data_IF_815093277031
#
_entry.id   IF_815093277031
#
_cell.length_a   1.000
_cell.length_b   1.000
_cell.length_c   1.000
_cell.angle_alpha   90.00
_cell.angle_beta   90.00
_cell.angle_gamma   90.00
#
_symmetry.space_group_name_H-M   'P 1'
#
loop_
_entity.id
_entity.type
_entity.pdbx_description
1 polymer ?
#
# COMPACT_ATOMS: atom_id res chain seq x y z
N UNK A 1 -15.18 18.98 13.81
CA UNK A 1 -13.62 18.93 13.27
C UNK A 1 -12.79 19.90 12.36
N UNK A 2 -11.89 20.18 12.28
CA UNK A 2 -11.10 21.01 11.53
C UNK A 2 -10.30 20.93 10.20
N UNK A 3 -10.85 21.25 9.17
CA UNK A 3 -9.87 21.14 8.05
C UNK A 3 -8.49 20.60 7.75
N UNK A 4 -7.84 21.23 8.60
CA UNK A 4 -6.94 21.38 8.94
C UNK A 4 -6.02 19.85 9.05
N UNK A 5 -7.14 19.45 10.33
CA UNK A 5 -7.13 18.18 11.33
C UNK A 5 -7.34 16.91 9.97
N UNK A 6 -7.73 16.90 9.15
CA UNK A 6 -8.88 16.32 8.20
C UNK A 6 -7.67 16.06 7.50
N UNK A 7 -6.87 17.18 6.44
CA UNK A 7 -5.95 16.82 5.73
C UNK A 7 -4.96 16.12 6.29
N UNK A 8 -4.29 16.74 7.78
CA UNK A 8 -3.09 15.89 8.39
C UNK A 8 -3.41 14.50 8.47
N UNK A 9 -4.46 14.00 8.93
CA UNK A 9 -4.98 12.23 9.14
C UNK A 9 -4.98 12.06 7.93
N UNK A 10 -5.43 12.53 6.39
CA UNK A 10 -5.48 11.94 5.71
C UNK A 10 -3.79 11.66 4.77
N UNK A 11 -3.06 12.96 5.13
CA UNK A 11 -1.85 12.62 4.72
C UNK A 11 -0.56 11.67 5.25
N UNK A 12 -0.74 11.41 6.58
CA UNK A 12 -0.46 10.33 7.66
C UNK A 12 -0.88 9.08 7.16
N UNK A 13 -2.48 9.11 6.71
CA UNK A 13 -3.28 7.70 5.99
C UNK A 13 -2.18 6.97 4.47
N UNK A 14 -2.42 7.94 3.82
CA UNK A 14 -1.48 8.08 2.65
C UNK A 14 0.01 7.66 2.59
N UNK A 15 0.59 8.10 3.69
CA UNK A 15 2.12 8.23 3.70
C UNK A 15 2.09 6.70 4.33
N UNK A 16 1.47 6.10 4.85
CA UNK A 16 1.98 4.88 6.01
C UNK A 16 1.12 3.88 4.87
N UNK A 17 0.04 3.80 4.03
CA UNK A 17 -0.28 2.70 3.00
C UNK A 17 0.71 3.21 1.78
N UNK A 18 1.28 3.84 1.45
CA UNK A 18 2.64 4.13 0.57
C UNK A 18 3.62 2.94 1.15
N UNK A 19 4.26 3.55 2.35
CA UNK A 19 5.10 2.72 3.04
C UNK A 19 4.79 0.99 2.95
N UNK A 20 3.76 0.79 3.87
CA UNK A 20 3.21 -0.50 3.48
C UNK A 20 3.48 -1.19 2.18
N UNK A 21 2.36 -0.54 1.30
CA UNK A 21 2.48 -0.90 -0.61
C UNK A 21 3.59 -0.84 -1.45
N UNK A 22 4.49 -0.54 -1.01
CA UNK A 22 5.96 -0.31 -1.51
C UNK A 22 6.65 -1.43 -0.69
N UNK A 23 6.32 -1.84 0.41
CA UNK A 23 7.79 -2.73 0.46
C UNK A 23 6.81 -4.50 0.06
N UNK A 24 5.79 -4.38 0.57
CA UNK A 24 4.90 -5.73 -0.25
C UNK A 24 4.75 -5.38 -1.60
N UNK A 25 5.00 -4.30 -2.60
CA UNK A 25 5.40 -4.93 -3.78
C UNK A 25 6.79 -4.72 -4.46
N UNK A 26 8.20 -4.47 -3.16
CA UNK A 26 9.19 -4.85 -2.86
C UNK A 26 9.37 -6.18 -2.88
N UNK A 27 8.76 -6.64 -2.15
CA UNK A 27 8.58 -8.33 -1.91
C UNK A 27 8.20 -9.17 -2.81
N UNK A 28 7.22 -9.07 -3.80
CA UNK A 28 6.84 -9.67 -4.64
C UNK A 28 7.80 -10.12 -5.25
N UNK A 29 9.08 -8.72 -5.60
CA UNK A 29 9.80 -8.97 -6.90
C UNK A 29 10.64 -9.78 -6.35
N UNK A 30 11.01 -9.82 -5.23
CA UNK A 30 11.98 -10.28 -4.57
C UNK A 30 11.56 -11.76 -4.00
N UNK A 31 10.77 -12.16 -3.98
CA UNK A 31 10.42 -13.89 -3.74
C UNK A 31 9.64 -14.28 -2.86
N UNK A 32 8.83 -12.80 -2.51
CA UNK A 32 7.59 -13.10 -1.91
C UNK A 32 7.82 -13.28 -0.10
N UNK A 33 8.71 -13.27 0.17
CA UNK A 33 9.55 -13.00 2.08
C UNK A 33 8.53 -12.09 2.46
N UNK A 34 7.27 -11.99 3.02
CA UNK A 34 6.87 -11.00 3.61
C UNK A 34 6.86 -11.32 5.24
N UNK A 35 7.09 -10.17 5.69
CA UNK A 35 6.73 -9.90 7.47
C UNK A 35 5.23 -9.71 7.75
N UNK A 36 5.08 -10.59 8.49
CA UNK A 36 3.60 -11.56 8.90
C UNK A 36 3.43 -11.70 10.60
N UNK A 37 3.75 -10.39 11.28
CA UNK A 37 3.86 -10.32 13.03
C UNK A 37 2.75 -10.66 13.78
N UNK A 38 1.86 -10.73 13.28
CA UNK A 38 0.19 -11.07 13.94
C UNK A 38 -0.33 -11.87 12.91
N UNK A 39 -1.26 -13.04 13.42
CA UNK A 39 -2.20 -14.46 12.47
C UNK A 39 -1.35 -14.50 11.46
N UNK A 40 -0.01 -14.62 10.94
CA UNK A 40 0.32 -15.49 10.14
C UNK A 40 -0.33 -15.42 8.62
N UNK A 41 -0.04 -15.82 7.75
CA UNK A 41 -0.88 -16.68 6.64
C UNK A 41 -0.68 -15.22 5.83
N UNK A 42 -0.05 -14.42 5.97
CA UNK A 42 0.74 -13.16 4.85
C UNK A 42 0.89 -13.67 3.57
N UNK A 43 2.29 -14.32 4.04
CA UNK A 43 2.21 -14.85 2.06
C UNK A 43 1.45 -15.79 1.20
N UNK A 44 0.33 -16.64 2.38
CA UNK A 44 -0.36 -17.01 1.01
C UNK A 44 -1.36 -16.28 0.24
N UNK A 45 -1.90 -15.26 0.93
CA UNK A 45 -2.44 -14.23 0.22
C UNK A 45 -2.10 -13.70 -0.39
N UNK A 46 -0.57 -13.33 -0.25
CA UNK A 46 0.37 -12.33 -0.76
C UNK A 46 0.71 -13.34 -2.40
N UNK A 47 0.91 -14.89 -2.37
CA UNK A 47 1.06 -15.52 -3.40
C UNK A 47 0.16 -16.28 -4.28
N UNK A 48 -0.89 -15.82 -3.55
CA UNK A 48 -2.62 -16.56 -4.44
C UNK A 48 -2.69 -15.80 -5.65
N UNK A 49 -3.22 -16.11 -6.60
CA UNK A 49 -3.93 -15.63 -7.90
C UNK A 49 -4.82 -14.25 -7.81
N UNK A 50 -4.74 -13.94 -6.74
CA UNK A 50 -5.59 -12.72 -6.41
C UNK A 50 -4.78 -11.61 -6.39
N UNK A 51 -3.55 -12.09 -5.77
CA UNK A 51 -2.33 -10.54 -5.74
C UNK A 51 -2.06 -10.41 -6.85
N UNK A 52 -2.86 -10.87 -7.98
CA UNK A 52 -2.24 -10.14 -9.33
C UNK A 52 -3.69 -9.81 -9.96
N UNK A 53 -3.92 -8.13 -10.75
CA UNK A 53 -4.77 -8.29 -11.61
C UNK A 53 -4.26 -8.14 -12.97
N UNK A 54 -4.75 -8.79 -14.05
CA UNK A 54 -3.91 -8.86 -15.84
C UNK A 54 -2.25 -9.15 -15.58
N UNK A 55 -1.96 -10.03 -14.88
CA UNK A 55 -0.75 -9.64 -14.33
C UNK A 55 0.16 -8.41 -13.95
N UNK A 56 -0.55 -7.43 -12.94
CA UNK A 56 -0.03 -6.38 -12.22
C UNK A 56 -0.22 -6.59 -10.78
N UNK A 57 0.68 -6.74 -10.01
CA UNK A 57 0.75 -6.66 -8.98
C UNK A 57 -0.52 -5.95 -7.58
N UNK A 58 -1.35 -5.96 -7.20
CA UNK A 58 -2.35 -5.21 -6.43
C UNK A 58 -1.45 -4.61 -5.32
N UNK A 59 -0.58 -4.85 -4.66
CA UNK A 59 0.24 -4.02 -4.30
C UNK A 59 0.95 -2.96 -4.77
N UNK A 60 1.36 -2.94 -6.50
CA UNK A 60 1.90 -1.64 -7.11
C UNK A 60 0.23 -1.04 -7.42
N UNK A 61 -0.69 -1.54 -7.38
CA UNK A 61 -1.70 -0.20 -7.39
C UNK A 61 -2.26 0.00 -6.26
N UNK A 62 -2.10 -0.25 -5.12
CA UNK A 62 -2.47 0.07 -4.12
C UNK A 62 -1.18 1.58 -3.57
N UNK A 63 -0.04 1.26 -4.41
CA UNK A 63 1.12 2.21 -4.02
C UNK A 63 0.96 3.18 -4.99
N UNK A 64 0.38 3.52 -6.34
CA UNK A 64 -0.25 4.14 -7.12
C UNK A 64 -1.19 5.10 -6.09
N UNK A 65 -2.29 4.36 -6.02
CA UNK A 65 -3.06 5.14 -5.60
C UNK A 65 -2.87 6.20 -4.53
N UNK A 66 -2.15 5.42 -3.60
CA UNK A 66 -1.79 6.36 -2.30
C UNK A 66 -0.90 7.51 -2.92
N UNK A 67 -0.36 7.35 -3.61
CA UNK A 67 0.95 8.52 -4.55
C UNK A 67 0.15 9.47 -4.86
N UNK A 68 -0.75 8.68 -5.66
CA UNK A 68 -1.80 10.19 -6.28
C UNK A 68 -2.40 10.65 -5.32
N UNK A 69 -3.05 10.29 -4.07
CA UNK A 69 -4.31 10.58 -2.99
C UNK A 69 -2.63 11.80 -2.67
N UNK A 70 -1.58 11.19 -1.99
CA UNK A 70 -1.03 12.37 -1.19
C UNK A 70 -0.32 13.63 -2.38
N UNK A 71 0.16 13.20 -3.67
CA UNK A 71 0.48 14.12 -4.15
C UNK A 71 -1.09 15.07 -4.88
N UNK A 72 -2.15 15.03 -4.79
CA UNK A 72 -3.23 15.59 -5.17
C UNK A 72 -3.60 16.60 -3.82
N UNK A 73 -3.69 15.96 -2.34
CA UNK A 73 -3.51 16.67 -1.34
C UNK A 73 -1.98 17.62 -0.92
N UNK A 74 -1.15 17.50 -1.72
CA UNK A 74 -0.08 18.39 -1.32
C UNK A 74 0.01 19.13 -2.61
N UNK A 75 -0.98 19.16 -3.75
CA UNK A 75 -1.26 19.97 -5.03
C UNK A 75 -2.16 21.34 -4.37
N UNK A 76 -3.39 20.42 -3.65
CA UNK A 76 -4.24 21.79 -2.67
C UNK A 76 -3.63 22.75 -1.98
#
# INVERSE_FOLDING_TARGET
MSDRALRSLTALVAFSGIAIAGYLTLAHYRGNAVACPIGGGCETVQSSEYAELAGVPVALLGLSAYAVMLGLLAWD
#
